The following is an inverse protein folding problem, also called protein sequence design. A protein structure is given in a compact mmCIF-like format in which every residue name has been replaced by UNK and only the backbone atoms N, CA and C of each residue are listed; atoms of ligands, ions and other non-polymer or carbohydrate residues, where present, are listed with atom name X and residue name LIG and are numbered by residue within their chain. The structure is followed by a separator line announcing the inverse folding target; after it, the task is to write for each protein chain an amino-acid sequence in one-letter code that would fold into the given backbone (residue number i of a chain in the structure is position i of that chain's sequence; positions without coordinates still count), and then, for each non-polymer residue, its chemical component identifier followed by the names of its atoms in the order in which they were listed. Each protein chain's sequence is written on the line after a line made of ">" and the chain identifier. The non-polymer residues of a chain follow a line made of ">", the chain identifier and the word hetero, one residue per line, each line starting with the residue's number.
data_IF_237498464123
#
_entry.id   IF_237498464123
#
_cell.length_a   1.000
_cell.length_b   1.000
_cell.length_c   1.000
_cell.angle_alpha   90.00
_cell.angle_beta   90.00
_cell.angle_gamma   90.00
#
_symmetry.space_group_name_H-M   'P 1'
#
loop_
_entity.id
_entity.type
_entity.pdbx_description
1 polymer ?
#
# COMPACT_ATOMS: atom_id res chain seq x y z
N UNK A 1 -15.14 -13.27 -5.51
CA UNK A 1 -14.37 -13.40 -6.72
C UNK A 1 -13.50 -14.39 -7.14
N UNK A 2 -13.27 -14.90 -8.63
CA UNK A 2 -12.44 -16.33 -8.73
C UNK A 2 -11.32 -16.28 -8.98
N UNK A 3 -10.99 -17.08 -7.81
CA UNK A 3 -9.34 -17.60 -8.32
C UNK A 3 -8.68 -18.27 -9.72
N UNK A 4 -7.59 -18.13 -9.94
CA UNK A 4 -6.92 -18.82 -10.73
C UNK A 4 -5.66 -19.13 -10.42
N UNK A 5 -5.87 -20.73 -10.33
CA UNK A 5 -4.25 -21.61 -9.72
C UNK A 5 -3.45 -21.58 -11.06
N UNK A 6 -2.19 -20.88 -11.02
CA UNK A 6 -1.42 -21.54 -11.78
C UNK A 6 -0.02 -20.74 -11.17
N UNK A 7 1.12 -21.55 -11.91
CA UNK A 7 2.78 -21.92 -11.45
C UNK A 7 2.76 -21.98 -9.71
N UNK A 8 4.05 -22.35 -9.44
CA UNK A 8 4.40 -23.06 -8.49
C UNK A 8 5.12 -22.08 -7.48
N UNK A 9 5.33 -20.60 -7.91
CA UNK A 9 5.92 -19.86 -7.23
C UNK A 9 4.74 -18.49 -7.57
N UNK A 10 5.14 -17.21 -6.55
CA UNK A 10 4.47 -15.95 -6.65
C UNK A 10 4.81 -15.23 -8.44
N UNK A 11 5.83 -15.12 -8.68
CA UNK A 11 6.74 -15.00 -9.35
C UNK A 11 5.83 -15.49 -11.20
N UNK A 12 5.93 -16.85 -10.87
CA UNK A 12 5.08 -17.02 -11.67
C UNK A 12 3.74 -16.80 -11.72
N UNK A 13 2.81 -16.71 -10.95
CA UNK A 13 1.71 -16.51 -10.38
C UNK A 13 1.01 -15.31 -11.20
N UNK A 14 2.23 -14.33 -10.97
CA UNK A 14 2.18 -12.59 -10.98
C UNK A 14 2.32 -13.15 -12.61
N UNK A 15 3.56 -13.26 -13.40
CA UNK A 15 3.63 -13.38 -14.84
C UNK A 15 2.26 -13.93 -15.38
N UNK A 16 2.27 -14.73 -15.08
CA UNK A 16 0.52 -15.05 -15.56
C UNK A 16 -0.51 -14.08 -15.12
N UNK A 17 -0.32 -13.81 -14.00
CA UNK A 17 -1.71 -11.86 -14.54
C UNK A 17 -1.39 -11.12 -15.02
N UNK A 18 -0.37 -11.11 -15.36
CA UNK A 18 0.16 -9.73 -16.54
C UNK A 18 -0.10 -10.28 -17.64
N UNK A 19 -0.01 -11.49 -18.18
CA UNK A 19 -0.34 -12.15 -19.06
C UNK A 19 -2.24 -11.94 -19.48
N UNK A 20 -2.72 -12.38 -18.68
CA UNK A 20 -4.08 -12.39 -18.94
C UNK A 20 -4.79 -11.36 -19.05
N UNK A 21 -3.92 -10.07 -18.05
CA UNK A 21 -4.42 -8.62 -18.10
C UNK A 21 -4.20 -8.11 -20.29
N UNK A 22 -3.40 -8.99 -20.57
CA UNK A 22 -3.26 -8.65 -22.09
C UNK A 22 -4.61 -9.66 -22.86
N UNK A 23 -4.22 -10.56 -22.57
CA UNK A 23 -5.47 -11.21 -23.17
C UNK A 23 -7.08 -11.48 -23.36
N UNK A 24 -7.27 -10.94 -22.01
CA UNK A 24 -8.92 -10.70 -21.32
C UNK A 24 -9.32 -9.42 -21.32
N UNK A 25 -8.01 -7.96 -21.91
CA UNK A 25 -7.90 -6.70 -21.14
C UNK A 25 -8.37 -6.46 -20.22
N UNK A 26 -8.42 -7.00 -19.09
CA UNK A 26 -8.59 -6.65 -17.67
C UNK A 26 -7.47 -5.25 -17.52
N UNK A 27 -8.05 -4.92 -16.43
CA UNK A 27 -6.84 -4.35 -15.53
C UNK A 27 -6.81 -4.71 -14.36
N UNK A 28 -4.90 -5.07 -14.39
CA UNK A 28 -4.04 -5.09 -13.26
C UNK A 28 -4.39 -4.20 -12.44
N UNK A 29 -4.75 -4.87 -11.19
CA UNK A 29 -4.46 -3.83 -9.87
C UNK A 29 -3.26 -3.96 -8.99
N UNK A 30 -2.19 -3.01 -8.86
CA UNK A 30 -1.38 -3.39 -8.14
C UNK A 30 -1.50 -3.47 -6.82
N UNK A 31 -0.84 -4.44 -5.95
CA UNK A 31 -0.78 -4.54 -4.37
C UNK A 31 -0.06 -3.24 -3.72
N UNK A 32 0.39 -2.19 -4.17
CA UNK A 32 1.36 -1.25 -3.46
C UNK A 32 1.77 0.03 -4.50
N UNK A 33 2.48 -0.42 -5.34
CA UNK A 33 2.54 0.66 -6.70
C UNK A 33 1.21 1.19 -7.68
N UNK A 34 1.01 1.83 -7.30
CA UNK A 34 -0.47 2.68 -7.93
C UNK A 34 -0.73 3.65 -6.87
N UNK A 35 -1.15 5.15 -7.20
CA UNK A 35 -1.01 6.47 -6.95
C UNK A 35 -2.96 6.05 -6.32
N UNK A 36 -3.65 5.49 -6.48
CA UNK A 36 -4.66 5.17 -5.89
C UNK A 36 -4.73 4.31 -4.76
N UNK A 37 -3.75 3.33 -5.05
CA UNK A 37 -3.78 2.09 -3.69
C UNK A 37 -2.79 2.95 -2.88
N UNK A 38 -2.09 3.48 -2.79
CA UNK A 38 -1.21 4.70 -1.84
C UNK A 38 -2.05 5.44 -0.76
N UNK A 39 -2.79 6.33 -1.89
CA UNK A 39 -3.67 7.14 -1.52
C UNK A 39 -5.02 6.49 -0.25
N UNK A 40 -5.69 5.63 -1.02
CA UNK A 40 -6.32 4.62 -0.24
C UNK A 40 -5.56 3.87 0.56
N UNK A 41 -4.32 3.68 1.07
CA UNK A 41 -3.89 3.42 2.26
C UNK A 41 -3.69 4.53 3.39
N UNK A 42 -3.06 5.42 2.66
CA UNK A 42 -3.21 6.98 3.77
C UNK A 42 -4.35 7.15 4.32
N UNK A 43 -5.32 6.67 4.01
CA UNK A 43 -6.81 6.92 4.95
C UNK A 43 -6.72 6.62 5.98
N UNK A 44 -5.50 5.55 6.79
CA UNK A 44 -5.39 4.90 7.84
C UNK A 44 -5.17 6.06 8.82
N UNK A 45 -4.12 6.81 8.26
CA UNK A 45 -3.07 7.77 9.51
C UNK A 45 -4.31 8.67 9.49
N UNK A 46 -5.55 9.20 8.35
CA UNK A 46 -6.42 10.25 8.65
C UNK A 46 -7.18 9.80 9.86
N UNK A 47 -7.80 8.57 9.93
CA UNK A 47 -8.57 8.04 11.18
C UNK A 47 -7.84 8.01 12.09
N UNK A 48 -6.98 7.60 12.27
CA UNK A 48 -5.47 7.80 13.56
C UNK A 48 -5.72 9.37 13.74
N UNK A 49 -5.27 10.45 12.71
CA UNK A 49 -5.61 12.32 13.61
C UNK A 49 -6.31 12.25 13.93
N UNK A 50 -7.08 11.98 13.11
CA UNK A 50 -8.95 11.96 13.75
C UNK A 50 -8.86 12.08 14.82
N UNK A 51 -8.90 10.64 15.59
CA UNK A 51 -9.29 10.16 16.78
C UNK A 51 -7.74 10.83 18.23
N UNK A 52 -6.96 10.41 17.60
CA UNK A 52 -5.66 11.23 18.32
C UNK A 52 -4.46 12.27 17.62
N UNK A 53 -5.28 13.52 17.35
CA UNK A 53 -4.95 14.60 16.91
C UNK A 53 -3.39 15.03 17.40
N UNK A 54 -2.99 14.25 18.05
CA UNK A 54 -2.01 14.43 19.01
C UNK A 54 -0.28 13.53 18.41
N UNK A 55 -0.71 12.81 18.19
CA UNK A 55 0.32 11.78 17.66
C UNK A 55 1.28 12.39 16.46
N UNK A 56 2.77 12.38 16.95
CA UNK A 56 3.84 12.80 16.40
C UNK A 56 4.61 12.09 15.90
N UNK A 57 4.40 10.96 15.99
CA UNK A 57 5.28 9.86 15.27
C UNK A 57 4.13 8.20 14.81
N UNK A 58 4.56 7.72 13.51
CA UNK A 58 4.18 6.46 12.93
C UNK A 58 4.94 5.51 12.75
N UNK A 59 4.70 4.36 13.39
CA UNK A 59 5.46 3.64 13.20
C UNK A 59 5.05 2.32 12.17
N UNK A 60 5.57 2.36 11.12
CA UNK A 60 4.79 1.95 9.80
C UNK A 60 5.15 0.78 9.49
N UNK A 61 4.39 -1.03 9.03
CA UNK A 61 5.08 -1.77 8.43
C UNK A 61 5.67 -1.76 7.08
N UNK A 62 6.53 -2.20 6.46
CA UNK A 62 6.95 -2.10 5.14
C UNK A 62 7.24 -3.38 4.53
N UNK A 63 6.07 -3.67 3.32
CA UNK A 63 6.14 -4.50 2.70
C UNK A 63 6.41 -4.09 1.14
N UNK A 64 5.88 -4.24 0.06
CA UNK A 64 5.89 -2.91 -0.74
C UNK A 64 5.92 -1.39 -0.87
N UNK A 65 5.76 -1.14 0.53
CA UNK A 65 5.72 0.19 0.89
C UNK A 65 4.40 1.01 0.53
N UNK A 66 3.50 0.38 -0.13
CA UNK A 66 2.07 1.28 -0.48
C UNK A 66 1.91 1.73 1.01
N UNK A 67 1.62 1.10 2.31
CA UNK A 67 0.87 1.65 3.39
C UNK A 67 1.75 2.80 4.05
N UNK A 68 3.40 2.95 4.36
CA UNK A 68 3.69 3.89 4.61
C UNK A 68 3.97 4.99 3.47
N UNK A 69 4.00 4.93 2.43
CA UNK A 69 3.90 6.04 1.38
C UNK A 69 2.70 6.93 1.61
N UNK A 70 1.38 6.01 1.23
CA UNK A 70 -0.10 6.75 1.89
C UNK A 70 0.15 7.36 3.14
N UNK A 71 0.85 7.06 4.30
CA UNK A 71 0.73 7.69 5.92
C UNK A 71 1.43 8.45 5.32
N UNK A 72 2.61 8.66 4.74
CA UNK A 72 3.76 9.52 4.60
C UNK A 72 3.39 10.74 4.59
N UNK A 73 2.50 11.01 3.49
CA UNK A 73 1.70 11.82 2.28
C UNK A 73 0.39 12.53 3.54
N UNK A 74 -0.11 11.71 3.78
CA UNK A 74 -0.92 12.32 5.48
C UNK A 74 -0.24 13.11 6.25
N UNK A 75 0.84 12.74 6.93
CA UNK A 75 1.83 13.36 8.01
C UNK A 75 2.76 14.36 7.41
N UNK A 76 2.68 14.10 6.41
CA UNK A 76 3.48 15.82 5.39
C UNK A 76 2.31 16.86 5.39
N UNK A 77 1.52 16.62 5.34
CA UNK A 77 0.22 17.53 5.14
C UNK A 77 -0.84 17.96 6.94
N UNK A 78 0.39 17.29 7.74
CA UNK A 78 -0.45 17.17 8.71
C UNK A 78 -0.33 19.26 9.36
N UNK A 79 -0.91 19.33 10.41
CA UNK A 79 -0.61 20.66 11.40
C UNK A 79 0.49 20.50 11.88
N UNK A 80 1.03 19.48 12.75
CA UNK A 80 2.65 19.64 13.15
C UNK A 80 2.89 18.77 12.47
N UNK A 81 4.66 18.84 13.03
CA UNK A 81 5.23 17.71 12.47
C UNK A 81 5.12 16.51 13.19
N UNK A 82 5.42 15.42 12.47
CA UNK A 82 5.26 13.78 12.51
C UNK A 82 6.44 13.36 11.66
N UNK A 83 7.03 11.96 12.82
CA UNK A 83 7.66 11.25 12.27
C UNK A 83 7.17 10.33 12.04
N UNK A 84 8.15 9.24 10.25
CA UNK A 84 7.51 8.56 9.99
C UNK A 84 8.69 7.51 9.69
N UNK A 85 8.14 6.17 10.19
CA UNK A 85 9.29 5.25 10.91
C UNK A 85 9.07 3.89 10.08
N UNK A 86 9.62 3.49 8.91
CA UNK A 86 9.56 2.42 8.80
C UNK A 86 9.85 1.02 9.52
N UNK A 87 9.38 0.03 9.50
CA UNK A 87 9.50 -0.96 9.96
C UNK A 87 9.60 -2.43 9.06
N UNK A 88 10.61 -2.95 9.34
CA UNK A 88 10.80 -4.26 7.80
C UNK A 88 11.72 -5.50 8.69
N UNK A 89 11.37 -6.90 8.13
CA UNK A 89 12.01 -7.73 9.15
C UNK A 89 13.51 -7.86 8.80
N UNK A 90 14.75 -8.53 9.90
CA UNK A 90 15.76 -8.68 9.26
C UNK A 90 16.26 -9.22 8.59
#
# INVERSE_FOLDING_TARGET
>A
ATVVLFGDTFDAAYAHARELEVERGLTFVHPFDDARVIAGQGTVAIEMLKDVPAIDTFLTPIGGGGLISGMAVVAAAADHPIEVIGVEDE
#
